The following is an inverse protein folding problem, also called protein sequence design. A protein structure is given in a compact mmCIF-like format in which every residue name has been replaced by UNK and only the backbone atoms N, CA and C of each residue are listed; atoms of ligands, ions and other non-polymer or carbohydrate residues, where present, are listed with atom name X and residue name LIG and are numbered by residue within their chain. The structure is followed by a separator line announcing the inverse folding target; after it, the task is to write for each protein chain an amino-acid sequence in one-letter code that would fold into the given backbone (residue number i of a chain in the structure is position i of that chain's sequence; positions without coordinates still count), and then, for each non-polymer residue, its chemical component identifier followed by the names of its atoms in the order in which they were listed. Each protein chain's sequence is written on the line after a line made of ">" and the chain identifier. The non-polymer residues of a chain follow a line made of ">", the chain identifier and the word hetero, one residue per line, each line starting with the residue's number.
data_IF_944682627630
#
_entry.id   IF_944682627630
#
_cell.length_a   1.000
_cell.length_b   1.000
_cell.length_c   1.000
_cell.angle_alpha   90.00
_cell.angle_beta   90.00
_cell.angle_gamma   90.00
#
_symmetry.space_group_name_H-M   'P 1'
#
loop_
_entity.id
_entity.type
_entity.pdbx_description
1 polymer ?
#
# COMPACT_ATOMS: atom_id res chain seq x y z
N UNK A 1 -16.75 -7.11 -8.14
CA UNK A 1 -16.43 -5.64 -7.82
C UNK A 1 -15.58 -5.25 -6.45
N UNK A 2 -14.01 -4.60 -6.96
CA UNK A 2 -13.84 -4.74 -5.49
C UNK A 2 -14.05 -3.96 -4.34
N UNK A 3 -13.75 -3.72 -3.28
CA UNK A 3 -14.63 -2.54 -2.23
C UNK A 3 -13.18 -2.29 -1.45
N UNK A 4 -12.82 -1.29 -1.84
CA UNK A 4 -12.03 -0.77 -0.75
C UNK A 4 -12.29 0.81 -0.75
N UNK A 5 -11.48 1.31 0.34
CA UNK A 5 -11.34 2.37 0.97
C UNK A 5 -10.14 3.18 0.23
N UNK A 6 -9.89 4.39 -0.32
CA UNK A 6 -8.89 5.29 0.11
C UNK A 6 -9.29 6.15 -0.05
N UNK A 7 -8.73 7.06 0.97
CA UNK A 7 -9.43 8.38 1.65
C UNK A 7 -8.70 9.63 0.56
N UNK A 8 -9.67 10.94 0.26
CA UNK A 8 -9.84 11.55 -0.68
C UNK A 8 -8.17 12.35 -0.63
N UNK A 9 -7.44 12.64 0.49
CA UNK A 9 -5.98 12.92 0.44
C UNK A 9 -5.07 12.32 0.10
N UNK A 10 -5.30 11.05 -0.20
CA UNK A 10 -4.38 10.17 -0.94
C UNK A 10 -4.45 10.07 -2.74
N UNK A 11 -3.62 9.61 -3.29
CA UNK A 11 -3.59 9.60 -4.64
C UNK A 11 -3.18 7.98 -5.22
N UNK A 12 -4.05 7.14 -5.82
CA UNK A 12 -3.65 6.09 -6.43
C UNK A 12 -3.54 6.24 -8.16
N UNK A 13 -2.63 6.15 -8.55
CA UNK A 13 -2.07 5.99 -9.83
C UNK A 13 -2.79 5.06 -10.81
N UNK A 14 -2.53 5.31 -11.63
CA UNK A 14 -3.34 4.25 -13.12
C UNK A 14 -2.72 2.78 -13.15
N UNK A 15 -3.29 2.26 -13.02
CA UNK A 15 -2.45 0.64 -13.18
C UNK A 15 -2.35 -0.13 -11.77
N UNK A 16 -2.62 -0.11 -10.80
CA UNK A 16 -3.21 -0.27 -9.71
C UNK A 16 -4.15 -1.27 -9.60
N UNK A 17 -3.59 -2.11 -8.87
CA UNK A 17 -4.83 -3.53 -8.14
C UNK A 17 -4.97 -3.15 -6.09
N UNK A 18 -5.67 -3.04 -6.32
CA UNK A 18 -6.62 -3.37 -4.84
C UNK A 18 -7.33 -4.20 -4.68
N UNK A 19 -7.05 -4.95 -3.54
CA UNK A 19 -8.26 -5.71 -3.26
C UNK A 19 -9.13 -5.63 -2.37
N UNK A 20 -9.91 -6.42 -1.69
CA UNK A 20 -11.24 -6.13 -1.19
C UNK A 20 -10.72 -5.70 -0.01
N UNK A 21 -11.37 -4.69 1.15
CA UNK A 21 -11.46 -4.81 2.04
C UNK A 21 -9.95 -3.58 2.42
N UNK A 22 -9.38 -3.36 1.31
CA UNK A 22 -7.81 -2.18 1.70
C UNK A 22 -8.29 -1.13 2.24
N UNK A 23 -8.06 -0.57 2.92
CA UNK A 23 -8.08 1.16 3.66
C UNK A 23 -6.81 1.71 3.50
N UNK A 24 -6.90 2.74 2.40
CA UNK A 24 -5.60 3.42 2.45
C UNK A 24 -5.96 5.04 2.97
N UNK A 25 -5.77 5.72 4.54
CA UNK A 25 -5.50 6.44 4.83
C UNK A 25 -4.86 7.87 4.23
N UNK A 26 -4.50 8.85 5.04
CA UNK A 26 -4.34 10.19 4.41
C UNK A 26 -3.13 10.33 3.39
N UNK A 27 -2.93 11.18 2.89
CA UNK A 27 -1.84 11.74 2.24
C UNK A 27 -1.05 10.37 1.50
N UNK A 28 -1.34 9.33 1.35
CA UNK A 28 -0.44 8.26 1.06
C UNK A 28 -0.48 8.33 -0.74
N UNK A 29 0.67 7.98 -1.49
CA UNK A 29 0.39 7.47 -3.20
C UNK A 29 0.97 6.28 -3.19
N UNK A 30 0.03 5.55 -4.07
CA UNK A 30 0.31 4.36 -4.49
C UNK A 30 0.55 4.40 -5.86
N UNK A 31 1.74 4.08 -6.60
CA UNK A 31 2.20 4.62 -7.57
C UNK A 31 2.05 3.43 -8.61
N UNK A 32 1.70 3.73 -9.95
CA UNK A 32 1.33 2.67 -11.02
C UNK A 32 2.06 1.17 -11.09
N UNK A 33 1.26 0.31 -11.39
CA UNK A 33 2.10 -0.87 -11.59
C UNK A 33 1.90 -1.82 -9.95
N UNK A 34 1.33 -1.15 -8.92
CA UNK A 34 1.32 -2.00 -7.84
C UNK A 34 0.28 -2.86 -7.56
N UNK A 35 0.20 -3.77 -7.18
CA UNK A 35 -0.62 -4.98 -6.79
C UNK A 35 -0.65 -5.09 -5.33
N UNK A 36 -2.11 -4.65 -4.77
CA UNK A 36 -2.30 -4.36 -3.63
C UNK A 36 -3.26 -5.93 -3.06
N UNK A 37 -3.31 -6.81 -2.43
CA UNK A 37 -4.31 -7.44 -1.86
C UNK A 37 -5.18 -7.69 -1.16
N UNK A 38 -6.01 -7.82 -0.56
CA UNK A 38 -6.90 -7.92 0.23
C UNK A 38 -6.86 -7.46 2.08
N UNK A 39 -7.47 -6.72 2.33
CA UNK A 39 -7.68 -6.97 3.74
C UNK A 39 -6.26 -5.70 4.13
N UNK A 40 -5.27 -4.91 3.36
CA UNK A 40 -4.57 -4.16 3.79
C UNK A 40 -4.96 -3.35 4.43
N UNK A 41 -4.09 -2.46 5.53
CA UNK A 41 -4.37 -1.13 5.72
C UNK A 41 -3.00 -0.07 5.74
N UNK A 42 -2.98 0.93 5.47
CA UNK A 42 -2.06 1.84 4.92
C UNK A 42 -2.38 3.03 5.72
N UNK A 43 -1.57 3.65 6.54
CA UNK A 43 -1.55 4.84 7.66
C UNK A 43 -1.57 5.65 6.48
N UNK A 44 -1.02 7.42 7.72
CA UNK A 44 -0.81 8.17 6.83
C UNK A 44 0.90 8.38 6.02
N UNK A 45 0.29 8.71 5.45
CA UNK A 45 1.89 9.51 4.31
C UNK A 45 2.52 8.18 3.74
N UNK A 46 2.21 7.38 3.57
CA UNK A 46 2.99 5.73 3.04
C UNK A 46 3.06 5.93 1.38
N UNK A 47 4.29 5.83 1.01
CA UNK A 47 4.39 6.20 -0.17
C UNK A 47 4.92 4.55 -0.64
N UNK A 48 4.03 3.83 -1.61
CA UNK A 48 3.90 2.77 -2.39
C UNK A 48 4.59 2.90 -3.63
N UNK A 49 5.53 2.38 -4.07
CA UNK A 49 6.46 2.63 -5.75
C UNK A 49 5.92 1.83 -6.34
N UNK A 50 6.36 2.33 -7.92
CA UNK A 50 6.18 1.25 -8.78
C UNK A 50 6.09 0.04 -8.58
N UNK A 51 5.02 -0.81 -9.37
CA UNK A 51 5.54 -2.62 -9.22
C UNK A 51 5.46 -2.67 -8.03
N UNK A 52 5.38 -2.79 -6.87
CA UNK A 52 5.22 -3.31 -5.75
C UNK A 52 4.69 -4.39 -5.68
N UNK A 53 4.32 -5.52 -4.84
CA UNK A 53 3.71 -6.57 -5.01
C UNK A 53 3.13 -6.56 -3.21
N UNK A 54 2.13 -6.31 -2.58
CA UNK A 54 1.84 -6.64 -1.50
C UNK A 54 0.73 -7.59 -1.21
N UNK A 55 0.72 -8.42 -0.63
CA UNK A 55 0.48 -9.87 0.11
C UNK A 55 -1.55 -8.77 0.96
N UNK A 56 -2.04 -10.39 1.53
CA UNK A 56 -2.97 -10.05 2.01
C UNK A 56 -2.64 -9.88 3.35
N UNK A 57 -3.77 -9.25 4.23
CA UNK A 57 -3.43 -8.51 5.57
C UNK A 57 -2.64 -8.32 5.83
N UNK A 58 -1.98 -7.57 4.97
CA UNK A 58 -0.46 -6.02 5.14
C UNK A 58 -0.69 -5.24 5.96
N UNK A 59 -0.60 -4.58 7.03
CA UNK A 59 -0.35 -3.57 7.73
C UNK A 59 0.66 -2.71 7.83
N UNK A 60 0.61 -1.42 7.22
CA UNK A 60 1.70 -0.55 6.95
C UNK A 60 1.62 0.96 7.86
N UNK A 61 2.00 1.22 8.84
CA UNK A 61 1.92 2.19 9.58
C UNK A 61 2.20 3.46 8.54
N UNK A 62 2.94 4.60 9.47
CA UNK A 62 2.99 5.79 9.34
C UNK A 62 4.18 5.92 8.55
N UNK A 63 4.44 7.13 7.69
CA UNK A 63 5.41 7.48 7.38
C UNK A 63 6.15 6.06 7.02
N UNK A 64 6.08 5.10 6.09
CA UNK A 64 6.81 4.15 5.43
C UNK A 64 6.83 4.54 4.14
N UNK A 65 8.13 4.42 3.30
CA UNK A 65 8.08 4.39 2.04
C UNK A 65 8.97 2.75 1.65
N UNK A 66 7.72 2.09 0.56
CA UNK A 66 7.81 0.73 0.09
C UNK A 66 8.73 1.16 -1.80
N UNK A 67 9.81 1.02 -2.14
CA UNK A 67 10.74 1.09 -2.77
C UNK A 67 10.23 0.21 -4.42
N UNK A 68 10.72 0.15 -5.33
CA UNK A 68 10.52 -0.10 -6.37
C UNK A 68 11.17 -1.90 -6.14
N UNK A 69 10.09 -2.86 -6.90
CA UNK A 69 10.44 -3.88 -6.22
C UNK A 69 10.29 -4.94 -5.27
N UNK A 70 9.78 -4.27 -4.12
CA UNK A 70 9.97 -4.77 -3.03
C UNK A 70 8.24 -5.41 -3.19
N UNK A 71 8.61 -7.14 -2.63
CA UNK A 71 6.90 -8.06 -2.59
C UNK A 71 7.06 -8.08 -0.73
N UNK A 72 6.13 -8.15 -0.19
CA UNK A 72 5.59 -8.33 1.19
C UNK A 72 4.80 -9.37 0.63
N UNK A 73 4.58 -10.74 1.68
CA UNK A 73 4.16 -11.77 1.61
C UNK A 73 3.05 -11.44 2.84
N UNK A 74 1.85 -12.19 2.63
CA UNK A 74 0.86 -11.76 3.60
C UNK A 74 1.22 -12.00 5.02
N UNK A 75 0.32 -10.84 5.97
CA UNK A 75 -0.01 -10.54 7.21
C UNK A 75 1.23 -9.97 7.84
N UNK A 76 2.16 -9.38 6.50
CA UNK A 76 3.58 -8.50 7.37
C UNK A 76 3.19 -7.32 7.38
N UNK A 77 3.86 -7.43 8.42
CA UNK A 77 3.67 -5.97 9.44
C UNK A 77 4.54 -4.58 9.45
N UNK A 78 5.02 -3.66 9.06
CA UNK A 78 5.38 -2.52 8.77
C UNK A 78 5.40 -1.59 9.60
N UNK A 79 6.06 -1.29 10.96
CA UNK A 79 6.53 -0.23 11.32
C UNK A 79 6.19 1.25 11.01
N UNK A 80 6.29 1.90 11.97
CA UNK A 80 6.46 3.30 11.43
C UNK A 80 7.76 3.82 11.42
N UNK A 81 7.43 4.48 9.93
CA UNK A 81 9.09 4.98 9.66
C UNK A 81 9.95 4.02 9.05
N UNK A 82 9.24 2.59 8.84
CA UNK A 82 10.05 2.39 8.12
C UNK A 82 10.64 2.16 6.46
N UNK A 83 11.29 1.76 5.78
CA UNK A 83 12.02 2.36 4.46
C UNK A 83 12.20 0.93 4.00
N UNK A 84 12.11 0.46 3.05
CA UNK A 84 12.23 -0.75 2.28
C UNK A 84 13.23 -0.17 1.06
N UNK A 85 14.21 -0.89 0.79
CA UNK A 85 15.45 -0.17 -0.13
C UNK A 85 15.52 -2.20 -0.61
N UNK A 86 15.92 -1.80 -2.55
CA UNK A 86 15.93 -3.23 -3.36
C UNK A 86 17.62 -3.34 -2.61
#
# INVERSE_FOLDING_TARGET
>A
MSEYFVHESSYVDENVKIGQGTKIWHFSHIQSGAVIGNNCSFGQNVNVSNNVKIGNGVKVQNNVAIYEGVELEDYVFCGPSMVFTN
#
